data_IF_277642234733
#
_entry.id   IF_277642234733
#
_cell.length_a   1.000
_cell.length_b   1.000
_cell.length_c   1.000
_cell.angle_alpha   90.00
_cell.angle_beta   90.00
_cell.angle_gamma   90.00
#
_symmetry.space_group_name_H-M   'P 1'
#
loop_
_entity.id
_entity.type
_entity.pdbx_description
1 polymer ?
#
# COMPACT_ATOMS: atom_id res chain seq x y z
N UNK A 1 10.84 11.35 24.10
CA UNK A 1 11.81 11.92 23.51
C UNK A 1 10.96 12.21 22.98
N UNK A 2 11.32 13.55 22.32
CA UNK A 2 10.74 14.39 21.14
C UNK A 2 11.58 13.63 19.68
N UNK A 3 10.51 13.79 18.36
CA UNK A 3 10.90 13.36 17.48
C UNK A 3 12.24 13.51 16.92
N UNK A 4 13.09 14.75 16.79
CA UNK A 4 13.92 14.74 16.81
C UNK A 4 15.51 14.24 17.39
N UNK A 5 15.38 13.68 18.69
CA UNK A 5 15.99 13.09 19.50
C UNK A 5 15.85 11.69 19.15
N UNK A 6 14.66 10.92 19.01
CA UNK A 6 14.84 10.15 18.14
C UNK A 6 15.54 9.69 16.52
N UNK A 7 15.57 10.89 16.15
CA UNK A 7 16.40 10.77 14.83
C UNK A 7 17.58 10.79 14.91
N UNK A 8 17.86 11.39 15.92
CA UNK A 8 19.42 11.73 15.57
C UNK A 8 19.93 9.83 16.50
N UNK A 9 18.80 9.45 17.41
CA UNK A 9 19.48 8.11 18.01
C UNK A 9 19.62 7.00 16.88
N UNK A 10 18.30 7.07 15.82
CA UNK A 10 18.64 6.29 14.80
C UNK A 10 19.49 6.56 13.61
N UNK A 11 20.22 7.94 13.57
CA UNK A 11 20.95 8.43 12.42
C UNK A 11 22.80 7.84 13.08
N UNK A 12 22.74 7.76 14.72
CA UNK A 12 23.82 6.93 15.38
C UNK A 12 24.06 5.19 15.05
N UNK A 13 22.85 4.75 15.27
CA UNK A 13 22.51 3.49 15.04
C UNK A 13 22.59 3.17 13.14
N UNK A 14 22.24 3.68 12.81
CA UNK A 14 22.49 3.28 11.28
C UNK A 14 24.17 3.49 10.68
N UNK A 15 25.01 4.58 11.48
CA UNK A 15 26.32 5.01 11.24
C UNK A 15 27.15 3.34 11.77
N UNK A 16 26.43 2.99 13.08
CA UNK A 16 27.25 1.51 13.35
C UNK A 16 26.76 0.25 12.80
N UNK A 17 25.65 0.41 12.54
CA UNK A 17 25.25 -0.31 11.82
C UNK A 17 25.38 -0.79 10.08
N UNK A 18 25.43 -0.15 9.44
CA UNK A 18 25.72 0.22 8.13
C UNK A 18 26.94 -0.74 7.31
N UNK A 19 28.08 -0.77 8.38
CA UNK A 19 29.03 -1.64 7.95
C UNK A 19 28.69 -3.02 7.52
N UNK A 20 27.96 -3.58 8.75
CA UNK A 20 27.45 -4.67 8.57
C UNK A 20 26.26 -5.23 7.67
N UNK A 21 24.95 -4.52 8.05
CA UNK A 21 24.04 -4.48 7.20
C UNK A 21 23.33 -2.95 6.23
N UNK A 22 24.13 -3.26 5.14
CA UNK A 22 23.95 -1.70 4.59
C UNK A 22 23.02 -1.76 3.83
N UNK A 23 21.62 -2.62 3.75
CA UNK A 23 20.68 -2.71 3.59
C UNK A 23 19.68 -2.64 4.58
N UNK A 24 20.14 -2.07 6.06
CA UNK A 24 19.16 -1.98 6.67
C UNK A 24 18.31 -0.75 7.25
N UNK A 25 16.86 -1.09 7.22
CA UNK A 25 15.88 0.09 7.03
C UNK A 25 15.45 0.31 8.90
N UNK A 26 14.99 1.83 9.22
CA UNK A 26 14.52 1.54 10.31
C UNK A 26 13.31 2.53 10.20
N UNK A 27 11.88 1.92 10.57
CA UNK A 27 10.81 2.31 10.93
C UNK A 27 10.61 2.86 12.38
N UNK A 28 10.02 3.89 12.66
CA UNK A 28 9.54 4.21 13.62
C UNK A 28 8.15 4.58 14.06
N UNK A 29 7.41 3.67 15.01
CA UNK A 29 6.48 4.36 15.89
C UNK A 29 6.27 5.54 15.99
N UNK A 30 4.58 5.50 16.38
CA UNK A 30 4.72 6.71 17.10
C UNK A 30 4.61 6.17 18.67
N UNK A 31 5.13 7.67 19.27
CA UNK A 31 5.14 7.29 20.65
C UNK A 31 3.89 6.68 21.54
N UNK A 32 4.29 6.00 22.72
CA UNK A 32 3.28 5.04 23.10
C UNK A 32 3.55 5.87 24.48
N UNK A 33 1.88 5.79 25.36
CA UNK A 33 2.24 6.31 26.56
C UNK A 33 2.23 5.20 27.58
N UNK A 34 2.15 4.13 27.21
CA UNK A 34 2.42 3.04 28.47
C UNK A 34 3.10 1.56 27.66
N UNK A 35 3.53 0.52 28.26
CA UNK A 35 3.98 -0.59 28.01
C UNK A 35 2.86 -1.59 27.27
N UNK A 36 1.72 -1.57 27.77
CA UNK A 36 0.89 -2.35 26.64
C UNK A 36 0.83 -2.31 25.20
N UNK A 37 1.09 -1.03 24.84
CA UNK A 37 0.91 -0.66 22.98
C UNK A 37 2.82 -0.83 22.62
N UNK A 38 3.65 -1.57 23.68
CA UNK A 38 4.74 -2.09 23.22
C UNK A 38 4.73 -3.07 22.12
N UNK A 39 3.82 -3.95 21.82
CA UNK A 39 3.62 -4.55 20.08
C UNK A 39 3.39 -4.36 19.50
N UNK A 40 2.30 -3.05 19.43
CA UNK A 40 1.32 -2.13 18.40
C UNK A 40 2.49 -1.55 17.65
N UNK A 41 3.77 -0.84 18.82
CA UNK A 41 4.42 0.43 18.41
C UNK A 41 5.91 -1.12 17.43
N UNK A 42 5.92 -1.92 17.99
CA UNK A 42 6.75 -2.71 17.36
C UNK A 42 6.47 -3.12 15.89
N UNK A 43 4.92 -3.45 15.75
CA UNK A 43 4.49 -3.90 14.52
C UNK A 43 4.27 -2.61 13.59
N UNK A 44 3.75 -1.68 13.89
CA UNK A 44 4.07 -0.19 13.68
C UNK A 44 5.05 -0.46 12.56
N UNK A 45 6.57 -0.18 13.48
CA UNK A 45 7.55 0.13 13.14
C UNK A 45 7.93 -1.19 12.15
N UNK A 46 7.66 -2.21 12.27
CA UNK A 46 8.03 -2.92 10.95
C UNK A 46 7.38 -3.09 9.58
N UNK A 47 6.25 -2.88 9.85
CA UNK A 47 5.14 -2.02 8.72
C UNK A 47 5.81 -1.45 7.78
N UNK A 48 6.11 0.09 8.47
CA UNK A 48 6.89 1.06 8.19
C UNK A 48 8.29 0.75 7.47
N UNK A 49 9.43 -0.09 8.14
CA UNK A 49 10.66 -0.60 7.83
C UNK A 49 10.41 -1.19 6.16
N UNK A 50 9.53 -1.70 6.33
CA UNK A 50 9.01 -2.76 4.92
C UNK A 50 8.69 -1.99 3.80
N UNK A 51 7.45 -0.89 4.09
CA UNK A 51 7.04 -0.22 2.77
C UNK A 51 7.75 1.08 2.62
N UNK A 52 8.23 1.71 3.34
CA UNK A 52 9.70 2.88 3.06
C UNK A 52 10.37 2.46 2.48
N UNK A 53 10.39 3.72 1.48
CA UNK A 53 11.74 4.01 -0.05
C UNK A 53 12.64 4.15 1.01
N UNK A 54 12.50 5.40 2.50
CA UNK A 54 13.75 5.91 2.77
C UNK A 54 14.28 4.87 3.61
N UNK A 55 15.58 4.94 4.36
CA UNK A 55 16.46 4.50 5.16
C UNK A 55 15.71 4.61 6.73
N UNK A 56 15.28 5.90 6.65
CA UNK A 56 14.70 6.05 8.11
C UNK A 56 13.58 6.88 8.06
N UNK A 57 12.49 5.79 8.64
CA UNK A 57 10.80 6.45 8.55
C UNK A 57 10.02 6.88 9.75
N UNK A 58 9.53 7.57 10.09
CA UNK A 58 8.60 8.19 11.38
C UNK A 58 6.68 7.95 10.70
N UNK A 59 6.29 7.22 11.28
CA UNK A 59 4.65 6.97 10.85
C UNK A 59 4.52 8.12 11.12
N UNK A 60 4.71 9.13 11.71
CA UNK A 60 3.99 10.56 12.13
C UNK A 60 4.34 11.09 10.65
N UNK A 61 5.14 11.24 10.26
CA UNK A 61 5.24 11.72 8.81
C UNK A 61 4.62 11.22 7.70
N UNK A 62 3.82 9.89 7.85
CA UNK A 62 2.65 8.95 6.88
C UNK A 62 1.65 9.06 7.33
N UNK A 63 0.68 9.72 7.30
CA UNK A 63 -0.41 9.75 8.25
C UNK A 63 -1.34 9.09 6.66
N UNK A 64 -1.66 9.17 5.95
CA UNK A 64 -1.98 8.40 5.10
C UNK A 64 -1.81 6.68 4.77
N UNK A 65 -0.24 6.23 4.82
CA UNK A 65 -0.06 4.81 5.68
C UNK A 65 -0.48 4.15 6.85
N UNK A 66 -0.34 5.36 7.80
CA UNK A 66 -1.12 5.18 9.09
C UNK A 66 -2.59 4.91 9.06
N UNK A 67 -3.12 5.64 8.26
CA UNK A 67 -4.86 5.51 8.08
C UNK A 67 -4.97 3.78 7.14
N UNK A 68 -4.14 3.55 6.23
CA UNK A 68 -3.93 2.25 6.36
C UNK A 68 -3.60 1.55 6.87
N UNK A 69 -2.85 1.10 7.68
CA UNK A 69 -2.04 0.20 8.68
C UNK A 69 -3.71 -0.11 9.97
N UNK A 70 -3.99 0.82 10.11
CA UNK A 70 -5.55 1.41 11.12
C UNK A 70 -6.17 0.28 10.55
N UNK A 71 -6.75 0.61 9.37
CA UNK A 71 -7.78 -0.24 8.41
C UNK A 71 -7.25 -1.50 8.46
N UNK A 72 -6.54 -1.62 7.74
CA UNK A 72 -5.87 -3.42 7.96
C UNK A 72 -5.42 -4.08 8.95
N UNK A 73 -5.51 -3.38 10.26
CA UNK A 73 -5.84 -3.93 11.48
C UNK A 73 -7.27 -4.79 12.05
N UNK A 74 -8.03 -3.78 11.27
CA UNK A 74 -9.88 -4.33 11.70
C UNK A 74 -10.15 -5.26 11.04
N UNK A 75 -9.90 -6.60 11.34
CA UNK A 75 -10.57 -7.92 10.58
C UNK A 75 -11.77 -7.83 9.34
N UNK A 76 -12.70 -6.38 9.85
CA UNK A 76 -13.88 -6.71 8.86
C UNK A 76 -13.78 -5.94 7.95
N UNK A 77 -13.16 -4.75 7.79
CA UNK A 77 -12.62 -3.52 6.96
C UNK A 77 -11.47 -4.63 6.08
N UNK A 78 -10.91 -4.93 6.29
CA UNK A 78 -9.48 -5.33 5.82
C UNK A 78 -10.10 -6.40 4.72
N UNK A 79 -11.32 -7.61 5.51
CA UNK A 79 -11.65 -8.76 4.92
C UNK A 79 -12.31 -7.98 3.86
N UNK A 80 -13.35 -7.01 3.81
CA UNK A 80 -13.97 -5.92 2.52
C UNK A 80 -13.04 -5.89 1.65
N UNK A 81 -12.24 -5.06 1.78
CA UNK A 81 -10.77 -4.79 0.61
C UNK A 81 -10.21 -5.77 0.17
N UNK A 82 -9.75 -7.05 1.15
CA UNK A 82 -9.39 -8.26 0.13
C UNK A 82 -10.00 -9.09 -0.53
N UNK A 83 -11.62 -9.14 -0.52
CA UNK A 83 -12.40 -9.72 -1.37
C UNK A 83 -12.47 -8.41 -2.59
N UNK A 84 -12.26 -7.43 -3.01
CA UNK A 84 -12.36 -6.78 -3.94
C UNK A 84 -10.97 -7.10 -4.75
N UNK A 85 -9.69 -7.47 -3.64
CA UNK A 85 -8.34 -7.57 -4.74
C UNK A 85 -8.73 -8.94 -5.12
N UNK A 86 -8.87 -9.93 -4.24
CA UNK A 86 -8.88 -10.93 -4.30
C UNK A 86 -9.56 -11.57 -5.60
N UNK A 87 -11.11 -10.95 -6.04
CA UNK A 87 -11.80 -11.37 -7.25
C UNK A 87 -10.99 -10.77 -8.74
N UNK A 88 -9.93 -9.84 -8.67
CA UNK A 88 -9.18 -9.80 -9.59
C UNK A 88 -8.00 -10.69 -9.70
N UNK A 89 -7.55 -11.20 -8.47
CA UNK A 89 -6.18 -12.11 -8.56
C UNK A 89 -7.17 -13.53 -9.06
N UNK A 90 -7.94 -13.84 -8.54
CA UNK A 90 -8.26 -15.50 -8.64
C UNK A 90 -8.70 -15.65 -10.16
N UNK A 91 -9.16 -14.50 -10.92
CA UNK A 91 -9.42 -14.48 -12.35
C UNK A 91 -8.51 -14.16 -13.48
N UNK A 92 -7.12 -13.45 -12.48
CA UNK A 92 -5.98 -13.64 -13.19
C UNK A 92 -4.78 -14.82 -13.23
N UNK A 93 -5.18 -15.45 -12.00
CA UNK A 93 -5.04 -16.55 -11.98
C UNK A 93 -5.66 -18.00 -12.60
N UNK A 94 -6.75 -17.54 -12.87
CA UNK A 94 -7.26 -18.43 -13.85
C UNK A 94 -7.21 -18.55 -15.15
N UNK A 95 -7.05 -17.09 -15.67
CA UNK A 95 -7.25 -16.91 -16.97
C UNK A 95 -5.96 -16.75 -17.10
N UNK A 96 -4.83 -16.89 -16.62
CA UNK A 96 -3.41 -15.80 -17.14
C UNK A 96 -3.86 -14.50 -17.47
N UNK A 97 -4.88 -13.92 -16.87
CA UNK A 97 -4.74 -12.13 -17.42
C UNK A 97 -3.85 -11.18 -16.75
N UNK A 98 -3.56 -9.89 -16.72
CA UNK A 98 -3.03 -9.15 -15.50
C UNK A 98 -4.15 -8.16 -15.25
N UNK A 99 -4.97 -7.86 -14.81
CA UNK A 99 -6.01 -6.94 -14.87
C UNK A 99 -5.47 -6.61 -13.59
N UNK A 100 -4.99 -7.31 -11.85
CA UNK A 100 -4.93 -6.52 -11.28
C UNK A 100 -3.78 -5.45 -11.29
N UNK A 101 -2.04 -5.83 -12.22
CA UNK A 101 -1.54 -5.32 -13.06
C UNK A 101 -2.06 -3.90 -13.61
N UNK A 102 -3.07 -4.17 -14.15
CA UNK A 102 -3.30 -3.14 -15.01
C UNK A 102 -4.29 -1.85 -14.33
N UNK A 103 -4.78 -2.83 -13.09
CA UNK A 103 -5.67 -1.54 -12.25
C UNK A 103 -4.59 -0.53 -11.14
N UNK A 104 -3.75 -1.45 -10.92
CA UNK A 104 -2.60 -0.73 -9.93
C UNK A 104 -1.57 0.43 -10.65
N UNK A 105 -1.09 -0.16 -12.45
CA UNK A 105 -1.34 1.16 -13.70
C UNK A 105 -1.91 2.14 -13.55
N UNK A 106 -3.20 1.90 -13.83
CA UNK A 106 -4.12 2.78 -14.06
C UNK A 106 -4.13 3.75 -12.36
N UNK A 107 -4.17 3.12 -11.68
CA UNK A 107 -3.91 5.03 -10.79
C UNK A 107 -2.58 4.74 -10.61
N UNK A 108 -1.87 4.52 -10.54
CA UNK A 108 -0.44 5.00 -10.42
C UNK A 108 -0.37 6.33 -11.68
N UNK A 109 -1.28 6.03 -12.99
CA UNK A 109 -1.23 7.36 -13.78
C UNK A 109 -2.31 7.83 -13.65
N UNK A 110 -3.06 8.16 -12.66
CA UNK A 110 -4.05 9.67 -12.19
C UNK A 110 -5.28 9.29 -13.00
N UNK A 111 -5.41 7.87 -12.82
CA UNK A 111 -6.52 7.22 -14.21
C UNK A 111 -6.21 7.95 -15.28
N UNK A 112 -5.38 7.74 -16.01
CA UNK A 112 -5.27 8.44 -16.94
C UNK A 112 -5.07 7.34 -18.44
N UNK A 113 -6.03 7.05 -19.23
CA UNK A 113 -6.49 5.78 -19.72
C UNK A 113 -5.23 6.12 -21.05
N UNK A 114 -5.38 6.49 -21.47
CA UNK A 114 -4.03 7.20 -22.24
C UNK A 114 -2.62 6.83 -22.07
N UNK A 115 -2.06 7.48 -21.02
CA UNK A 115 -0.85 7.38 -20.80
C UNK A 115 -0.78 5.76 -19.74
N UNK A 116 -1.74 5.45 -19.50
CA UNK A 116 -1.72 4.00 -18.56
C UNK A 116 -1.73 2.99 -19.83
N UNK A 117 -2.23 3.10 -20.84
CA UNK A 117 -2.46 2.15 -22.41
C UNK A 117 -0.87 1.94 -22.96
N UNK A 118 -0.03 3.28 -22.98
CA UNK A 118 1.38 3.78 -23.27
C UNK A 118 2.13 2.86 -22.30
N UNK A 119 2.43 3.44 -21.31
CA UNK A 119 3.51 2.61 -20.28
C UNK A 119 3.29 1.21 -20.31
N UNK A 120 1.97 0.80 -20.32
CA UNK A 120 1.76 -1.00 -20.21
C UNK A 120 2.10 -1.40 -21.62
N UNK A 121 2.38 -0.95 -22.73
CA UNK A 121 2.65 -0.90 -24.42
C UNK A 121 1.29 -1.83 -25.01
N UNK A 122 0.07 -1.49 -24.29
CA UNK A 122 -0.75 -1.99 -25.15
C UNK A 122 -1.45 -1.44 -25.93
N UNK A 123 -2.55 -1.63 -26.45
CA UNK A 123 -3.78 -0.97 -27.25
C UNK A 123 -4.63 -0.56 -26.33
N UNK A 124 -5.35 0.67 -26.56
CA UNK A 124 -6.34 1.56 -25.32
C UNK A 124 -7.80 0.81 -25.53
N UNK A 125 -7.97 -0.05 -26.35
CA UNK A 125 -9.64 -0.98 -26.50
C UNK A 125 -9.19 -2.25 -25.51
N UNK A 126 -7.57 -2.52 -25.56
CA UNK A 126 -7.13 -3.79 -24.87
C UNK A 126 -7.39 -2.85 -23.29
N UNK A 127 -7.27 -1.79 -22.77
CA UNK A 127 -6.63 -1.25 -21.57
C UNK A 127 -8.04 -0.98 -20.87
N UNK A 128 -9.42 -0.45 -22.03
CA UNK A 128 -10.82 -0.45 -21.92
C UNK A 128 -11.47 -1.63 -21.71
N UNK A 129 -11.34 -2.56 -22.12
CA UNK A 129 -11.67 -4.11 -22.18
C UNK A 129 -11.21 -4.36 -21.01
N UNK A 130 -9.96 -4.70 -20.21
CA UNK A 130 -9.76 -5.33 -18.91
C UNK A 130 -9.81 -4.10 -17.79
N UNK A 131 -10.42 -2.43 -17.97
CA UNK A 131 -10.62 -2.16 -16.78
C UNK A 131 -12.30 -2.27 -16.51
N UNK A 132 -13.41 -2.61 -17.78
CA UNK A 132 -14.55 -3.19 -17.64
C UNK A 132 -14.55 -4.31 -16.78
N UNK A 133 -13.26 -5.63 -17.33
CA UNK A 133 -13.63 -6.94 -16.45
C UNK A 133 -13.14 -6.65 -15.26
N UNK A 134 -12.37 -5.50 -14.93
CA UNK A 134 -12.34 -5.57 -13.44
C UNK A 134 -13.90 -4.60 -12.88
N UNK A 135 -14.28 -3.57 -13.16
CA UNK A 135 -15.70 -3.23 -12.65
C UNK A 135 -16.82 -4.54 -12.53
N UNK A 136 -16.72 -5.58 -13.85
CA UNK A 136 -17.48 -6.49 -13.35
C UNK A 136 -17.03 -7.79 -12.16
N UNK A 137 -15.71 -8.12 -12.52
CA UNK A 137 -15.41 -8.67 -11.16
C UNK A 137 -15.47 -8.01 -9.93
N UNK A 138 -15.01 -6.99 -9.29
CA UNK A 138 -15.78 -6.18 -8.30
C UNK A 138 -17.00 -5.76 -8.51
N UNK A 139 -17.89 -5.53 -9.03
CA UNK A 139 -18.97 -4.82 -9.24
C UNK A 139 -19.42 -3.58 -8.52
N UNK A 140 -18.14 -2.63 -9.25
CA UNK A 140 -17.89 -1.30 -8.48
C UNK A 140 -17.52 -0.62 -9.81
N UNK A 141 -18.77 0.82 -10.46
CA UNK A 141 -18.34 1.00 -11.34
C UNK A 141 -16.96 2.53 -11.06
N UNK A 142 -16.00 2.38 -11.80
CA UNK A 142 -14.69 3.12 -11.79
C UNK A 142 -15.08 4.88 -11.79
N UNK A 143 -16.31 4.95 -12.87
CA UNK A 143 -16.67 6.50 -12.95
C UNK A 143 -17.45 7.05 -11.76
N UNK A 144 -18.41 5.85 -10.67
CA UNK A 144 -18.61 6.22 -9.88
C UNK A 144 -18.01 6.84 -8.43
N UNK A 145 -17.64 7.95 -7.93
CA UNK A 145 -16.77 8.61 -7.12
C UNK A 145 -16.86 7.64 -5.71
N UNK A 146 -17.70 7.15 -5.57
CA UNK A 146 -17.88 6.20 -3.74
C UNK A 146 -16.93 4.59 -4.29
N UNK A 147 -17.77 4.03 -5.73
CA UNK A 147 -16.62 3.18 -5.95
C UNK A 147 -15.45 2.96 -6.41
N UNK A 148 -15.17 4.33 -6.97
CA UNK A 148 -14.05 4.49 -7.51
C UNK A 148 -13.12 4.60 -6.29
N UNK A 149 -13.31 4.87 -5.29
CA UNK A 149 -13.11 5.32 -3.48
C UNK A 149 -12.69 3.75 -3.22
N UNK A 150 -13.77 3.35 -3.18
CA UNK A 150 -13.37 1.53 -2.48
C UNK A 150 -12.03 1.13 -2.96
N UNK A 151 -12.07 1.18 -4.82
CA UNK A 151 -11.41 0.13 -5.71
C UNK A 151 -9.75 1.12 -5.05
N UNK A 152 -9.78 2.47 -5.18
CA UNK A 152 -8.37 2.93 -4.40
C UNK A 152 -7.93 2.77 -3.05
N UNK A 153 -9.14 2.39 -2.06
CA UNK A 153 -8.22 2.22 -1.04
C UNK A 153 -7.47 0.97 -0.89
N UNK A 154 -8.66 -0.37 -2.16
CA UNK A 154 -8.47 -1.48 -2.12
C UNK A 154 -7.31 -1.85 -2.48
N UNK A 155 -6.67 -0.96 -3.92
CA UNK A 155 -5.05 -0.75 -4.33
C UNK A 155 -4.16 -0.87 -3.28
N UNK A 156 -4.12 0.52 -2.99
CA UNK A 156 -3.72 0.99 -2.00
C UNK A 156 -3.33 -0.11 -0.53
N UNK A 157 -3.97 -0.48 0.03
CA UNK A 157 -4.39 -1.63 1.11
C UNK A 157 -3.36 -3.23 0.21
N UNK A 158 -3.92 -3.10 -0.70
CA UNK A 158 -3.25 -4.44 -1.50
C UNK A 158 -1.56 -5.16 -0.90
N UNK A 159 -0.87 -3.99 -0.73
CA UNK A 159 0.67 -3.91 0.00
C UNK A 159 0.85 -4.71 1.03
N UNK A 160 -0.45 -4.35 2.43
CA UNK A 160 -0.37 -5.03 3.40
C UNK A 160 -1.26 -5.89 3.70
N UNK A 161 -2.20 -6.46 2.61
CA UNK A 161 -2.94 -7.61 2.72
C UNK A 161 -2.28 -9.32 2.37
#
# INVERSE_FOLDING_TARGET
>A
MEKEDVKELVKKLDKKFNSEFPQIKFGISLKKDNFKELQTALDESKQIAKIANEKISFLEDLPGERFLLDISENEVIKKYFKNIINSIKSYDEEHGTELLKTLSTYVANDLKRQKTAEIMHIHIETLRYRLNKVEELTNLDLNNSKDLMKILIANELNIYL
#
